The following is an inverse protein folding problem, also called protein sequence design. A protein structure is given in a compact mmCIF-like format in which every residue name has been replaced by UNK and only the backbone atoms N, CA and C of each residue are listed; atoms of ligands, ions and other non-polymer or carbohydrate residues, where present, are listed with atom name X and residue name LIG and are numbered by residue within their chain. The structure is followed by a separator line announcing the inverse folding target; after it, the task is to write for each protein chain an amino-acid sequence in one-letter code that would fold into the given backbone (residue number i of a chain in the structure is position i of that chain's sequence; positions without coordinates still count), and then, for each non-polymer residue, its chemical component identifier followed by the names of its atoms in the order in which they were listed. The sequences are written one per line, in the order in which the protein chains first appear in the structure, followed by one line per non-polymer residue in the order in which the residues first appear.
data_IF_220820701042
#
_entry.id   IF_220820701042
#
_cell.length_a   1.000
_cell.length_b   1.000
_cell.length_c   1.000
_cell.angle_alpha   90.00
_cell.angle_beta   90.00
_cell.angle_gamma   90.00
#
_symmetry.space_group_name_H-M   'P 1'
#
loop_
_entity.id
_entity.type
_entity.pdbx_description
1 polymer ?
#
# COMPACT_ATOMS: atom_id res chain seq x y z
N UNK A 1 -18.81 3.39 13.37
CA UNK A 1 -17.89 4.00 13.59
C UNK A 1 -17.77 5.61 13.49
N UNK A 2 -18.40 6.19 14.57
CA UNK A 2 -18.62 7.46 14.96
C UNK A 2 -17.49 7.82 14.55
N UNK A 3 -17.23 9.31 14.13
CA UNK A 3 -15.96 9.99 13.82
C UNK A 3 -14.97 10.43 15.45
N UNK A 4 -13.78 10.13 15.26
CA UNK A 4 -13.07 10.30 16.41
C UNK A 4 -11.91 11.28 16.07
N UNK A 5 -12.15 11.63 17.28
CA UNK A 5 -10.90 13.07 17.38
C UNK A 5 -9.28 12.64 17.47
N UNK A 6 -8.66 11.68 17.78
CA UNK A 6 -7.61 11.02 17.21
C UNK A 6 -7.49 10.54 15.98
N UNK A 7 -7.89 10.09 15.29
CA UNK A 7 -7.60 9.90 13.91
C UNK A 7 -8.36 10.80 12.71
N UNK A 8 -9.03 11.76 13.51
CA UNK A 8 -9.73 13.09 12.12
C UNK A 8 -10.70 11.87 11.78
N UNK A 9 -10.90 10.67 11.77
CA UNK A 9 -11.32 10.23 10.56
C UNK A 9 -13.16 10.10 10.84
N UNK A 10 -13.53 10.77 9.58
CA UNK A 10 -15.01 10.96 9.78
C UNK A 10 -16.05 9.98 10.15
N UNK A 11 -17.21 9.75 10.27
CA UNK A 11 -18.19 9.12 10.56
C UNK A 11 -18.52 7.99 9.68
N UNK A 12 -18.39 6.77 9.49
CA UNK A 12 -18.55 5.29 8.56
C UNK A 12 -18.95 4.16 9.05
N UNK A 13 -19.30 3.39 8.12
CA UNK A 13 -19.91 2.34 8.34
C UNK A 13 -18.57 1.41 8.56
N UNK A 14 -17.74 0.41 9.07
CA UNK A 14 -16.62 -0.07 8.58
C UNK A 14 -16.87 -1.35 8.52
N UNK A 15 -16.75 -2.16 7.60
CA UNK A 15 -16.48 -3.57 7.18
C UNK A 15 -15.57 -4.37 6.64
N UNK A 16 -15.09 -5.17 7.82
CA UNK A 16 -14.29 -6.08 7.75
C UNK A 16 -14.05 -7.72 6.54
N UNK A 17 -13.36 -7.99 5.86
CA UNK A 17 -13.40 -9.28 5.46
C UNK A 17 -12.31 -9.93 4.96
N UNK A 18 -12.02 -11.22 5.07
CA UNK A 18 -11.01 -12.25 5.22
C UNK A 18 -11.77 -12.76 3.35
N UNK A 19 -10.62 -12.90 2.82
CA UNK A 19 -10.65 -13.69 1.50
C UNK A 19 -9.63 -14.69 1.78
N UNK A 20 -10.01 -15.72 1.46
CA UNK A 20 -9.60 -16.99 1.12
C UNK A 20 -9.25 -17.55 -0.32
N UNK A 21 -8.95 -17.52 -1.72
CA UNK A 21 -9.12 -17.67 -3.02
C UNK A 21 -8.83 -18.78 -3.06
N UNK A 22 -7.61 -19.62 -2.68
CA UNK A 22 -6.77 -20.95 -2.51
C UNK A 22 -6.28 -21.00 -1.51
N UNK A 23 -6.00 -22.25 -1.39
CA UNK A 23 -5.42 -23.10 -0.09
C UNK A 23 -4.04 -22.34 0.20
N UNK A 24 -3.58 -21.21 1.06
CA UNK A 24 -2.62 -20.74 1.82
C UNK A 24 -2.64 -19.37 1.12
N UNK A 25 -3.61 -18.87 0.93
CA UNK A 25 -4.14 -17.33 0.65
C UNK A 25 -5.17 -16.94 1.74
N UNK A 26 -4.52 -15.70 2.48
CA UNK A 26 -5.36 -14.97 3.19
C UNK A 26 -5.24 -13.40 2.96
N UNK A 27 -6.68 -13.10 2.68
CA UNK A 27 -6.30 -11.46 2.44
C UNK A 27 -7.14 -10.77 3.13
N UNK A 28 -6.72 -9.92 3.99
CA UNK A 28 -7.43 -9.32 4.83
C UNK A 28 -8.01 -7.75 3.84
N UNK A 29 -9.23 -7.48 3.82
CA UNK A 29 -9.87 -6.25 3.37
C UNK A 29 -10.41 -4.96 4.11
N UNK A 30 -10.75 -3.80 4.70
CA UNK A 30 -11.51 -3.12 4.93
C UNK A 30 -11.88 -2.21 4.23
N UNK A 31 -13.30 -2.14 4.42
CA UNK A 31 -13.71 -1.41 3.43
C UNK A 31 -14.80 -0.47 4.75
N UNK A 32 -14.78 0.98 4.19
CA UNK A 32 -14.94 2.52 4.94
C UNK A 32 -16.26 2.80 3.67
N UNK A 33 -17.19 2.95 4.89
CA UNK A 33 -18.44 3.51 4.28
C UNK A 33 -19.36 5.04 4.48
N UNK A 34 -18.84 5.77 4.00
CA UNK A 34 -19.65 7.42 4.68
C UNK A 34 -21.14 7.35 4.55
N UNK A 35 -21.67 8.23 5.63
CA UNK A 35 -23.18 8.30 5.32
C UNK A 35 -23.72 9.50 4.04
N UNK A 36 -22.18 10.12 3.46
CA UNK A 36 -22.58 11.08 2.52
C UNK A 36 -21.64 10.67 1.66
N UNK A 37 -22.01 9.35 0.88
CA UNK A 37 -21.47 8.75 -0.05
C UNK A 37 -21.50 9.57 -1.31
N UNK A 38 -20.23 10.02 -1.95
CA UNK A 38 -20.74 10.60 -3.49
C UNK A 38 -20.27 9.59 -4.73
N UNK A 39 -21.34 8.75 -4.54
CA UNK A 39 -21.18 7.52 -6.05
C UNK A 39 -19.79 6.83 -5.92
N UNK A 40 -18.78 7.26 -5.55
CA UNK A 40 -17.50 6.88 -6.39
C UNK A 40 -17.11 5.80 -4.82
N UNK A 41 -15.84 4.98 -5.53
CA UNK A 41 -14.66 4.19 -4.27
C UNK A 41 -13.69 4.89 -4.78
N UNK A 42 -12.52 4.69 -3.59
CA UNK A 42 -11.26 5.12 -3.93
C UNK A 42 -10.36 3.81 -2.65
N UNK A 43 -9.53 3.18 -3.76
CA UNK A 43 -8.38 2.25 -3.24
C UNK A 43 -7.34 2.81 -2.88
N UNK A 44 -6.82 2.35 -1.29
CA UNK A 44 -5.43 3.00 -1.43
C UNK A 44 -4.67 1.81 -1.21
N UNK A 45 -3.49 2.48 -1.72
CA UNK A 45 -1.70 1.30 -1.61
C UNK A 45 -1.42 1.13 -0.33
N UNK A 46 -0.69 0.38 -0.07
CA UNK A 46 0.06 0.33 1.13
C UNK A 46 1.56 0.16 1.22
N UNK A 47 2.37 0.48 1.70
CA UNK A 47 3.92 1.00 1.79
C UNK A 47 4.80 0.14 2.70
N UNK A 48 6.26 -0.10 1.41
CA UNK A 48 7.23 -0.91 1.97
C UNK A 48 6.43 -2.68 1.95
N UNK A 49 6.79 -3.68 2.79
CA UNK A 49 6.35 -4.71 2.72
C UNK A 49 4.72 -4.60 3.27
N UNK A 50 4.42 -3.33 3.97
CA UNK A 50 3.18 -4.03 4.92
C UNK A 50 1.72 -3.15 3.95
N UNK A 51 0.93 -3.69 3.91
CA UNK A 51 -0.43 -3.28 3.48
C UNK A 51 -1.12 -2.50 4.44
N UNK A 52 -2.06 -1.29 4.24
CA UNK A 52 -2.61 0.02 4.36
C UNK A 52 -4.00 -0.59 4.97
N UNK A 53 -4.36 -0.73 6.30
CA UNK A 53 -5.84 -1.19 6.47
C UNK A 53 -6.50 -0.05 7.84
N UNK A 54 -5.41 1.12 7.94
CA UNK A 54 -5.49 1.85 9.00
C UNK A 54 -6.71 2.97 8.79
N UNK A 55 -7.15 3.41 9.43
CA UNK A 55 -8.43 4.38 9.73
C UNK A 55 -7.88 6.18 9.55
N UNK A 56 -6.45 6.29 9.81
CA UNK A 56 -6.39 7.90 9.35
C UNK A 56 -5.72 7.86 8.11
N UNK A 57 -4.99 6.78 7.40
CA UNK A 57 -5.20 6.88 5.69
C UNK A 57 -6.66 6.78 4.88
N UNK A 58 -7.71 6.42 5.60
CA UNK A 58 -8.45 6.96 4.76
C UNK A 58 -9.20 7.87 5.21
N UNK A 59 -8.44 8.74 5.88
CA UNK A 59 -9.70 10.08 6.30
C UNK A 59 -9.71 11.23 5.36
N UNK A 60 -9.03 11.37 4.45
CA UNK A 60 -9.44 12.36 3.39
C UNK A 60 -10.59 11.85 2.55
N UNK A 61 -10.17 10.72 2.03
CA UNK A 61 -11.15 9.97 1.02
C UNK A 61 -12.50 9.67 1.79
N UNK A 62 -12.50 9.73 3.05
CA UNK A 62 -13.86 9.62 4.29
C UNK A 62 -14.47 11.12 3.85
N UNK A 63 -13.67 11.76 3.73
CA UNK A 63 -13.72 13.41 4.28
C UNK A 63 -14.27 13.90 2.74
N UNK A 64 -14.36 13.58 1.71
CA UNK A 64 -14.48 13.31 0.44
C UNK A 64 -15.76 12.80 -0.06
N UNK A 65 -16.34 12.11 0.95
CA UNK A 65 -17.61 11.14 0.48
C UNK A 65 -17.23 9.99 -0.38
N UNK A 66 -15.85 9.68 -0.34
CA UNK A 66 -15.51 8.10 -1.17
C UNK A 66 -15.81 7.03 -0.08
N UNK A 67 -16.22 5.60 -1.00
CA UNK A 67 -16.36 4.59 0.08
C UNK A 67 -15.02 4.36 0.04
N UNK A 68 -14.18 3.99 1.09
CA UNK A 68 -12.41 3.81 1.16
C UNK A 68 -12.44 2.35 1.16
N UNK A 69 -11.48 1.63 0.24
CA UNK A 69 -10.98 0.38 0.28
C UNK A 69 -9.47 0.00 0.51
N UNK A 70 -9.20 -0.34 1.67
CA UNK A 70 -7.89 -0.83 1.74
C UNK A 70 -7.53 -2.21 2.19
N UNK A 71 -6.47 -2.96 1.94
CA UNK A 71 -6.28 -4.75 2.06
C UNK A 71 -4.81 -4.22 2.70
N UNK A 72 -4.61 -5.71 3.36
CA UNK A 72 -3.52 -6.23 4.09
C UNK A 72 -2.43 -6.31 3.21
N UNK A 73 -2.46 -6.62 2.02
CA UNK A 73 -1.71 -7.43 1.15
C UNK A 73 -1.76 -9.34 1.54
N UNK A 74 -2.44 -9.47 2.03
CA UNK A 74 -2.47 -10.86 2.19
C UNK A 74 -1.48 -11.39 3.12
N UNK A 75 -1.16 -10.75 3.80
CA UNK A 75 -0.21 -10.72 5.06
C UNK A 75 -0.95 -9.91 6.64
N UNK A 76 -0.37 -10.38 7.44
CA UNK A 76 -1.38 -9.36 8.80
C UNK A 76 -0.02 -8.43 8.92
N UNK A 77 1.18 -8.36 8.56
CA UNK A 77 2.51 -7.75 9.30
C UNK A 77 2.06 -6.36 8.91
N UNK A 78 1.94 -5.31 9.98
CA UNK A 78 2.10 -3.95 9.55
C UNK A 78 3.46 -3.12 10.21
N UNK A 79 4.36 -4.10 9.35
CA UNK A 79 5.86 -3.44 9.77
C UNK A 79 6.14 -3.71 7.99
N UNK A 80 6.54 -2.40 7.10
CA UNK A 80 7.11 -1.96 5.91
C UNK A 80 8.37 -2.45 5.97
N UNK A 81 9.15 -3.09 6.78
CA UNK A 81 10.27 -4.05 6.51
C UNK A 81 10.12 -5.57 6.53
N UNK A 82 9.58 -6.16 6.82
CA UNK A 82 9.37 -7.39 7.26
C UNK A 82 8.63 -8.29 5.80
N UNK A 83 9.29 -8.96 5.70
CA UNK A 83 9.43 -9.78 4.13
C UNK A 83 8.78 -11.31 4.43
N UNK A 84 8.51 -11.61 6.12
CA UNK A 84 8.45 -13.06 6.34
C UNK A 84 7.18 -13.53 5.34
N UNK A 85 6.40 -13.34 5.06
CA UNK A 85 5.26 -13.52 4.34
C UNK A 85 5.81 -14.36 3.14
N UNK A 86 7.22 -13.75 2.46
CA UNK A 86 7.35 -14.70 1.48
C UNK A 86 7.99 -15.77 1.76
N UNK A 87 7.77 -16.00 3.14
CA UNK A 87 8.53 -17.57 3.16
C UNK A 87 7.26 -18.30 3.95
N UNK A 88 7.49 -19.32 3.99
CA UNK A 88 6.77 -20.52 5.07
C UNK A 88 7.52 -20.80 6.10
N UNK A 89 7.20 -21.80 7.28
CA UNK A 89 7.56 -22.32 8.18
C UNK A 89 8.70 -22.47 8.37
N UNK A 90 8.81 -23.31 7.25
CA UNK A 90 10.48 -24.62 6.70
C UNK A 90 11.37 -23.32 5.89
N UNK A 91 11.46 -22.03 5.52
CA UNK A 91 12.10 -20.84 5.19
C UNK A 91 12.33 -21.39 3.78
N UNK A 92 11.44 -22.07 3.15
CA UNK A 92 10.89 -21.84 1.34
C UNK A 92 9.80 -20.68 1.17
N UNK A 93 10.14 -20.80 -0.14
CA UNK A 93 8.70 -19.72 -0.67
C UNK A 93 7.26 -19.86 -0.68
N UNK A 94 6.37 -18.62 0.27
CA UNK A 94 5.32 -19.07 0.00
C UNK A 94 4.66 -18.36 -1.34
N UNK A 95 4.33 -19.06 -2.15
CA UNK A 95 3.97 -18.74 -3.02
C UNK A 95 2.89 -18.12 -3.44
N UNK A 96 1.58 -18.39 -2.73
CA UNK A 96 0.08 -17.76 -2.40
C UNK A 96 0.48 -16.35 -2.00
N UNK A 97 1.52 -16.13 -0.85
CA UNK A 97 1.66 -14.51 -0.14
C UNK A 97 2.45 -13.61 -1.31
N UNK A 98 3.46 -14.30 -2.02
CA UNK A 98 4.07 -13.00 -2.85
C UNK A 98 3.15 -13.24 -4.54
N UNK A 99 2.15 -14.15 -4.50
CA UNK A 99 0.79 -13.77 -5.78
C UNK A 99 0.03 -12.63 -4.58
N UNK A 100 -0.38 -13.06 -3.59
CA UNK A 100 -0.82 -12.18 -3.22
C UNK A 100 -0.44 -10.66 -2.65
N UNK A 101 0.99 -10.70 -2.47
CA UNK A 101 1.39 -9.24 -1.97
C UNK A 101 1.82 -8.57 -3.48
N UNK A 102 1.84 -9.64 -4.52
CA UNK A 102 2.06 -8.83 -5.86
C UNK A 102 0.83 -8.22 -6.33
N UNK A 103 -0.28 -8.92 -6.00
CA UNK A 103 -1.11 -8.18 -7.09
C UNK A 103 -2.89 -8.94 -6.72
N UNK A 104 -2.95 -10.39 -6.00
CA UNK A 104 -3.90 -10.42 -5.89
C UNK A 104 -4.91 -10.06 -4.78
N UNK A 105 -4.19 -9.90 -4.07
CA UNK A 105 -5.00 -9.07 -2.96
C UNK A 105 -5.68 -7.95 -3.05
N UNK A 106 -5.12 -6.88 -4.03
CA UNK A 106 -5.65 -5.71 -4.09
C UNK A 106 -6.90 -5.86 -5.38
N UNK A 107 -6.60 -6.57 -6.19
CA UNK A 107 -7.79 -7.25 -7.17
C UNK A 107 -9.13 -7.58 -6.26
N UNK A 108 -8.81 -8.42 -5.75
CA UNK A 108 -9.77 -9.34 -5.03
C UNK A 108 -10.73 -8.12 -4.00
N UNK A 109 -9.71 -7.89 -3.01
CA UNK A 109 -10.18 -6.35 -2.49
C UNK A 109 -10.92 -5.32 -2.91
N UNK A 110 -10.84 -5.02 -4.76
CA UNK A 110 -11.34 -4.65 -5.68
C UNK A 110 -12.99 -5.01 -5.62
N UNK A 111 -12.84 -6.10 -6.12
CA UNK A 111 -13.80 -6.41 -6.69
C UNK A 111 -15.01 -6.94 -5.83
N UNK A 112 -14.66 -7.55 -4.14
CA UNK A 112 -14.95 -7.44 -3.16
C UNK A 112 -16.13 -6.14 -2.22
N UNK A 113 -14.81 -4.95 -2.84
CA UNK A 113 -15.32 -3.29 -2.17
C UNK A 113 -16.64 -2.87 -2.85
N UNK A 114 -16.03 -3.25 -4.72
CA UNK A 114 -17.32 -3.11 -5.38
C UNK A 114 -18.83 -3.47 -4.98
N UNK A 115 -18.73 -4.76 -4.78
CA UNK A 115 -20.10 -5.53 -4.25
C UNK A 115 -20.51 -5.19 -2.40
N UNK A 116 -19.73 -4.70 -1.82
CA UNK A 116 -19.81 -4.48 -0.31
C UNK A 116 -21.01 -3.17 -0.53
N UNK A 117 -19.97 -1.99 -1.60
CA UNK A 117 -20.64 -0.90 -1.36
C UNK A 117 -21.57 -0.54 -2.03
N UNK A 118 -22.04 -1.88 -3.31
CA UNK A 118 -23.71 -1.84 -3.81
C UNK A 118 -24.53 -2.16 -2.70
N UNK A 119 -24.12 -3.58 -2.32
CA UNK A 119 -25.20 -4.24 -1.22
C UNK A 119 -25.27 -2.75 -0.06
N UNK A 120 -24.59 -2.30 0.28
CA UNK A 120 -24.64 -1.22 1.47
C UNK A 120 -25.56 -0.03 1.07
N UNK A 121 -25.24 0.84 -0.17
CA UNK A 121 -25.79 1.81 -1.07
C UNK A 121 -27.17 1.62 -1.42
N UNK A 122 -27.04 0.08 -1.94
CA UNK A 122 -28.43 0.22 -2.77
C UNK A 122 -28.11 -0.17 -4.43
N UNK A 123 -26.88 0.76 -4.63
CA UNK A 123 -26.51 0.81 -5.88
C UNK A 123 -24.83 0.92 -6.74
N UNK A 124 -24.69 0.33 -7.50
CA UNK A 124 -22.89 0.13 -7.52
C UNK A 124 -22.32 1.36 -7.83
N UNK A 125 -21.27 1.46 -7.29
CA UNK A 125 -20.28 2.68 -7.61
C UNK A 125 -20.07 3.24 -9.03
N UNK A 126 -20.80 4.95 -9.37
CA UNK A 126 -20.62 5.21 -10.35
C UNK A 126 -18.99 5.45 -11.05
N UNK A 127 -17.88 5.33 -10.23
CA UNK A 127 -16.30 5.53 -10.25
C UNK A 127 -16.08 4.93 -9.73
N UNK A 128 -15.05 3.70 -9.69
CA UNK A 128 -13.65 3.74 -8.37
C UNK A 128 -12.33 4.44 -9.20
N UNK A 129 -11.68 4.73 -8.05
CA UNK A 129 -10.09 5.02 -8.23
C UNK A 129 -9.45 4.44 -6.89
N UNK A 130 -8.26 4.58 -7.73
CA UNK A 130 -6.95 3.87 -6.68
C UNK A 130 -5.79 5.20 -6.85
N UNK A 131 -5.23 5.08 -5.19
CA UNK A 131 -4.46 5.96 -5.59
C UNK A 131 -2.90 5.45 -4.41
N UNK A 132 -1.66 5.37 -4.76
CA UNK A 132 -0.96 4.88 -3.91
C UNK A 132 0.11 5.49 -3.98
N UNK A 133 1.33 5.11 -3.46
CA UNK A 133 3.04 5.62 -3.37
C UNK A 133 3.88 4.78 -3.05
N UNK A 134 4.99 4.17 -3.46
CA UNK A 134 6.06 3.47 -3.36
C UNK A 134 5.53 2.03 -3.63
N UNK A 135 5.19 1.19 -2.88
CA UNK A 135 4.58 -0.38 -2.77
C UNK A 135 2.86 0.04 -3.27
N UNK A 136 2.38 1.18 -3.00
CA UNK A 136 0.98 1.10 -3.92
C UNK A 136 1.00 1.81 -4.91
N UNK A 137 2.11 2.56 -5.27
CA UNK A 137 2.36 3.04 -6.46
C UNK A 137 2.57 1.64 -7.26
N UNK A 138 3.25 0.68 -7.20
CA UNK A 138 3.51 -0.34 -7.88
C UNK A 138 2.08 -1.25 -8.07
N UNK A 139 1.42 -1.18 -7.13
CA UNK A 139 -0.19 -2.23 -6.73
C UNK A 139 -1.09 -1.46 -8.04
N UNK A 140 -0.75 0.03 -8.34
CA UNK A 140 -1.63 0.65 -8.95
C UNK A 140 -1.10 0.19 -10.57
N UNK A 141 0.12 0.21 -10.74
CA UNK A 141 0.52 -0.23 -12.22
C UNK A 141 0.22 -2.02 -12.29
N UNK A 142 0.10 -2.67 -10.89
CA UNK A 142 -0.35 -4.10 -11.70
C UNK A 142 -1.96 -3.92 -11.82
N UNK A 143 -2.77 -3.02 -11.24
CA UNK A 143 -4.04 -3.17 -11.37
C UNK A 143 -4.47 -2.49 -12.79
N UNK A 144 -3.48 -1.55 -12.90
CA UNK A 144 -3.73 -1.17 -14.79
C UNK A 144 -3.28 -1.57 -15.79
N UNK A 145 -2.73 -2.94 -15.68
CA UNK A 145 -1.88 -3.71 -16.30
C UNK A 145 -2.28 -5.41 -16.68
N UNK A 146 -3.13 -5.95 -15.45
CA UNK A 146 -3.49 -6.68 -14.97
C UNK A 146 -5.21 -6.93 -14.96
N UNK A 147 -5.79 -5.68 -14.53
CA UNK A 147 -7.41 -5.88 -14.40
C UNK A 147 -7.75 -4.34 -14.55
N UNK A 148 -7.75 -4.21 -16.09
CA UNK A 148 -7.84 -2.56 -16.47
C UNK A 148 -9.81 -2.20 -15.94
N UNK A 149 -9.99 -3.16 -15.58
CA UNK A 149 -11.56 -2.88 -15.10
C UNK A 149 -11.94 -2.78 -14.18
N UNK A 150 -11.05 -2.94 -12.80
CA UNK A 150 -11.28 -2.67 -11.67
C UNK A 150 -10.94 -1.09 -11.00
N UNK A 151 -10.42 -0.16 -12.06
CA UNK A 151 -10.81 1.19 -11.62
C UNK A 151 -10.57 1.96 -12.91
N UNK A 152 -11.64 3.36 -12.91
CA UNK A 152 -11.86 4.00 -13.91
C UNK A 152 -10.82 4.95 -14.15
N UNK A 153 -9.41 5.32 -12.79
CA UNK A 153 -8.38 6.12 -12.73
C UNK A 153 -7.31 5.53 -11.55
N UNK A 154 -6.49 5.92 -11.98
CA UNK A 154 -5.30 5.35 -10.94
C UNK A 154 -3.80 6.41 -11.04
N UNK A 155 -3.87 7.07 -9.39
CA UNK A 155 -2.78 7.71 -9.54
C UNK A 155 -1.41 6.77 -8.77
N UNK A 156 -0.67 6.90 -9.48
CA UNK A 156 0.33 5.83 -8.92
C UNK A 156 1.95 6.62 -8.96
N UNK A 157 2.04 6.98 -7.67
CA UNK A 157 3.27 7.94 -7.37
C UNK A 157 4.35 7.12 -6.89
N UNK A 158 5.83 7.15 -7.09
CA UNK A 158 6.89 6.54 -6.89
C UNK A 158 7.05 5.46 -6.55
N UNK A 159 6.32 4.34 -8.24
CA UNK A 159 6.50 3.39 -7.86
C UNK A 159 7.59 2.11 -7.81
N UNK A 160 7.43 1.31 -7.05
CA UNK A 160 8.51 0.27 -7.01
C UNK A 160 8.33 -0.83 -7.96
N UNK A 161 8.54 -0.36 -9.19
CA UNK A 161 8.38 -1.03 -10.49
C UNK A 161 9.01 -1.99 -11.38
N UNK A 162 10.80 -1.66 -10.55
CA UNK A 162 11.56 -2.76 -10.72
C UNK A 162 12.21 -3.57 -9.97
N UNK A 163 11.47 -4.26 -8.89
CA UNK A 163 12.19 -4.86 -7.84
C UNK A 163 13.27 -5.75 -7.97
N UNK A 164 13.92 -6.17 -9.32
CA UNK A 164 15.19 -6.77 -9.25
C UNK A 164 16.04 -5.57 -8.95
N UNK A 165 16.14 -4.53 -9.96
CA UNK A 165 16.93 -3.84 -9.95
C UNK A 165 17.25 -2.90 -8.41
N UNK A 166 15.86 -2.57 -7.94
CA UNK A 166 15.49 -2.19 -6.20
C UNK A 166 16.13 -2.65 -5.45
N UNK A 167 16.23 -4.31 -5.16
CA UNK A 167 16.67 -5.33 -4.47
C UNK A 167 18.01 -5.13 -4.90
N UNK A 168 18.70 -5.27 -6.08
CA UNK A 168 20.28 -5.42 -6.03
C UNK A 168 21.01 -4.37 -5.72
N UNK A 169 19.93 -2.92 -5.88
CA UNK A 169 20.56 -1.45 -5.01
C UNK A 169 20.93 -1.58 -3.68
N UNK A 170 19.70 -2.24 -2.98
CA UNK A 170 19.71 -2.28 -1.57
C UNK A 170 20.87 -3.58 -0.90
N UNK A 171 21.25 -4.73 -2.00
CA UNK A 171 21.72 -5.87 -1.39
C UNK A 171 23.22 -5.18 -1.24
N UNK A 172 23.44 -4.29 -2.48
CA UNK A 172 25.18 -3.93 -2.79
C UNK A 172 25.06 -2.87 -1.46
N UNK A 173 24.16 -1.72 -1.41
CA UNK A 173 24.35 -0.88 -0.19
C UNK A 173 24.58 -1.52 1.24
N UNK A 174 23.83 -2.72 1.52
CA UNK A 174 24.41 -3.28 2.61
C UNK A 174 25.56 -4.45 2.93
N UNK A 175 25.94 -4.68 1.50
CA UNK A 175 27.05 -5.40 1.73
C UNK A 175 28.32 -4.54 1.44
N UNK A 176 28.12 -2.70 1.19
CA UNK A 176 29.04 -1.99 1.57
C UNK A 176 29.16 -1.50 2.60
N UNK A 177 27.81 -1.22 3.99
CA UNK A 177 27.53 -0.91 5.23
C UNK A 177 28.18 -2.15 5.73
N UNK A 178 28.10 -3.64 5.61
CA UNK A 178 28.50 -4.54 6.18
C UNK A 178 30.27 -4.32 6.60
N UNK A 179 30.97 -3.52 6.15
CA UNK A 179 32.41 -3.09 6.38
C UNK A 179 31.97 -2.29 6.86
N UNK A 180 33.21 -2.40 8.06
CA UNK A 180 33.17 -1.02 9.17
C UNK A 180 33.69 -0.15 8.73
N UNK A 181 34.89 -0.07 7.88
CA UNK A 181 35.54 0.87 6.60
C UNK A 181 35.14 1.57 6.07
N UNK A 182 33.96 1.53 5.46
CA UNK A 182 32.55 1.69 4.58
C UNK A 182 31.95 2.71 5.34
N UNK A 183 31.40 2.76 6.66
CA UNK A 183 30.54 4.00 7.28
C UNK A 183 30.96 5.10 7.65
N UNK A 184 30.64 5.78 6.88
CA UNK A 184 30.90 7.54 7.29
C UNK A 184 30.77 7.82 9.16
N UNK A 185 31.79 8.19 9.36
CA UNK A 185 31.70 8.63 10.25
C UNK A 185 30.94 10.11 10.50
N UNK A 186 30.32 9.86 11.96
CA UNK A 186 29.16 11.16 12.03
C UNK A 186 30.00 12.23 11.87
N UNK A 187 31.57 12.84 12.03
CA UNK A 187 32.29 14.32 12.11
C UNK A 187 32.45 13.57 10.50
N UNK A 188 32.66 13.43 9.95
CA UNK A 188 32.63 13.37 8.50
C UNK A 188 31.14 14.15 7.41
N UNK A 189 30.49 14.29 8.15
CA UNK A 189 28.94 14.42 7.47
C UNK A 189 29.20 15.94 7.12
N UNK A 190 29.22 17.09 8.36
CA UNK A 190 29.83 18.26 8.27
C UNK A 190 30.56 18.56 7.11
N UNK A 191 32.10 17.70 6.98
CA UNK A 191 32.74 18.36 5.79
C UNK A 191 31.83 18.16 4.87
N UNK A 192 31.22 16.85 3.80
CA UNK A 192 30.80 16.48 2.78
C UNK A 192 29.21 17.85 2.47
N UNK A 193 28.65 17.92 3.85
CA UNK A 193 27.52 19.12 3.94
C UNK A 193 28.04 20.83 2.84
N UNK A 194 29.49 20.87 4.02
CA UNK A 194 29.51 22.38 3.75
C UNK A 194 30.39 22.44 2.56
N UNK A 195 31.09 21.01 1.65
CA UNK A 195 32.01 21.41 0.42
C UNK A 195 30.37 21.08 -0.81
N UNK A 196 29.49 20.68 -0.23
CA UNK A 196 28.18 20.78 -1.19
C UNK A 196 27.74 21.85 -1.17
N UNK A 197 27.31 22.82 -0.47
CA UNK A 197 26.97 24.21 -0.17
C UNK A 197 28.22 25.16 -0.61
N UNK A 198 29.23 24.84 -0.20
CA UNK A 198 30.51 25.65 -1.30
C UNK A 198 30.33 25.58 -2.92
N UNK A 199 30.12 24.53 -3.32
CA UNK A 199 30.09 23.81 -4.70
C UNK A 199 28.66 24.51 -4.96
N UNK A 200 27.25 24.19 -4.61
CA UNK A 200 26.33 24.98 -5.12
C UNK A 200 25.67 26.05 -4.98
N UNK A 201 25.53 26.33 -3.76
CA UNK A 201 24.76 28.08 -3.13
C UNK A 201 25.47 29.13 -3.37
N UNK A 202 27.24 29.19 -3.95
CA UNK A 202 27.41 30.20 -4.25
C UNK A 202 27.39 30.89 -5.88
N UNK A 203 25.90 30.78 -6.38
CA UNK A 203 25.23 31.17 -7.25
C UNK A 203 24.08 31.71 -7.62
#
# INVERSE_FOLDING_TARGET
VPAGAENRTPAHCEVQVSVSPVAGSKIGAVYRLPPNWNGKMLGLGGGGFAGDVRAASAADGLGRGYAVIQNDLGHGSTNSLDPSFAFDAAGKHNVEGIIDFGHRATHLATVVGKWVATRFYGQAPERAYFEGCSTGGRQGLAEVQRYPDDYDGVISAAPVFTPLTYSNAILRVQAFHARPESNLAPEHVPLIHNAVLAACDTK
#
